data_IF_917244380783
#
_entry.id   IF_917244380783
#
_cell.length_a   1.000
_cell.length_b   1.000
_cell.length_c   1.000
_cell.angle_alpha   90.00
_cell.angle_beta   90.00
_cell.angle_gamma   90.00
#
_symmetry.space_group_name_H-M   'P 1'
#
loop_
_entity.id
_entity.type
_entity.pdbx_description
1 polymer ?
#
# COMPACT_ATOMS: atom_id res chain seq x y z
N UNK A 1 57.25 19.87 82.74
CA UNK A 1 56.05 20.09 82.12
C UNK A 1 56.44 20.77 80.71
N UNK A 2 57.26 20.94 79.58
CA UNK A 2 57.28 21.25 78.41
C UNK A 2 57.44 20.08 77.47
N UNK A 3 57.11 18.92 77.41
CA UNK A 3 56.80 17.88 76.49
C UNK A 3 55.46 17.63 76.03
N UNK A 4 54.68 17.89 76.54
CA UNK A 4 53.19 17.59 76.47
C UNK A 4 52.32 18.78 75.26
N UNK A 5 53.02 20.04 75.64
CA UNK A 5 52.34 21.14 74.59
C UNK A 5 52.40 20.81 73.18
N UNK A 6 53.92 20.70 72.68
CA UNK A 6 54.42 20.09 71.02
C UNK A 6 53.60 19.51 70.70
N UNK A 7 53.05 18.16 71.34
CA UNK A 7 51.91 16.71 70.59
C UNK A 7 50.94 17.39 70.46
N UNK A 8 50.08 18.30 71.59
CA UNK A 8 48.73 18.69 71.20
C UNK A 8 48.95 19.64 69.75
N UNK A 9 49.72 20.40 69.87
CA UNK A 9 49.83 21.56 68.59
C UNK A 9 49.95 20.86 66.98
N UNK A 10 50.38 19.86 66.88
CA UNK A 10 51.13 18.86 65.81
C UNK A 10 49.88 18.04 65.72
N UNK A 11 48.67 17.70 66.30
CA UNK A 11 47.40 16.86 66.36
C UNK A 11 46.56 18.17 65.74
N UNK A 12 46.51 19.22 66.45
CA UNK A 12 45.48 20.14 65.68
C UNK A 12 46.14 21.07 64.08
N UNK A 13 47.23 20.69 64.06
CA UNK A 13 47.39 21.32 62.77
C UNK A 13 47.54 20.36 61.68
N UNK A 14 47.36 18.75 61.65
CA UNK A 14 47.21 17.56 61.01
C UNK A 14 45.74 17.52 60.45
N UNK A 15 45.27 17.82 61.96
CA UNK A 15 43.66 17.66 61.58
C UNK A 15 43.13 18.78 60.48
N UNK A 16 43.46 20.45 61.13
CA UNK A 16 43.27 21.23 60.72
C UNK A 16 43.47 21.57 59.00
N UNK A 17 44.80 20.75 58.40
CA UNK A 17 45.11 20.48 57.07
C UNK A 17 43.85 19.47 56.53
N UNK A 18 44.00 18.35 57.38
CA UNK A 18 43.04 17.14 57.00
C UNK A 18 41.65 17.67 56.24
N UNK A 19 41.01 18.73 56.82
CA UNK A 19 39.69 18.94 57.04
C UNK A 19 39.79 20.20 55.97
N UNK A 20 40.75 21.21 55.80
CA UNK A 20 41.12 21.80 54.35
C UNK A 20 41.45 20.70 52.97
N UNK A 21 42.11 19.77 52.47
CA UNK A 21 42.53 18.97 51.71
C UNK A 21 40.96 18.64 51.26
N UNK A 22 39.98 17.76 52.25
CA UNK A 22 38.41 17.24 52.25
C UNK A 22 37.52 18.16 51.70
N UNK A 23 37.66 19.28 52.28
CA UNK A 23 36.66 20.67 51.90
C UNK A 23 37.43 21.07 50.32
N UNK A 24 38.62 20.63 49.86
CA UNK A 24 38.54 21.04 48.70
C UNK A 24 38.78 20.34 47.44
N UNK A 25 39.00 18.86 47.52
CA UNK A 25 38.26 17.69 47.26
C UNK A 25 36.91 17.74 47.49
N UNK A 26 35.53 17.86 47.93
CA UNK A 26 34.53 18.18 47.72
C UNK A 26 33.88 19.37 47.24
N UNK A 27 34.60 20.94 46.89
CA UNK A 27 34.84 21.82 45.98
C UNK A 27 34.94 21.33 44.95
N UNK A 28 35.91 20.29 44.20
CA UNK A 28 36.59 19.72 43.06
C UNK A 28 35.12 18.96 42.48
N UNK A 29 34.71 18.04 43.09
CA UNK A 29 33.86 17.04 42.57
C UNK A 29 32.21 17.97 42.77
N UNK A 30 32.00 18.74 43.61
CA UNK A 30 30.67 19.93 43.01
C UNK A 30 30.89 20.48 41.83
N UNK A 31 32.39 21.14 41.30
CA UNK A 31 32.48 21.54 40.39
C UNK A 31 32.39 20.62 39.30
N UNK A 32 32.96 19.47 39.29
CA UNK A 32 32.88 18.11 38.11
C UNK A 32 31.34 17.91 38.01
N UNK A 33 30.70 17.94 38.72
CA UNK A 33 29.49 17.22 38.80
C UNK A 33 28.78 18.56 38.32
N UNK A 34 28.73 19.87 38.48
CA UNK A 34 27.92 21.09 37.88
C UNK A 34 28.07 21.18 36.03
N UNK A 35 30.07 20.73 36.25
CA UNK A 35 29.70 20.31 34.72
C UNK A 35 29.39 19.87 33.58
N UNK A 36 29.18 18.31 34.26
CA UNK A 36 28.52 17.62 33.91
C UNK A 36 27.52 17.88 33.47
N UNK A 37 26.25 18.18 34.42
CA UNK A 37 24.82 18.79 34.43
C UNK A 37 24.70 19.80 33.34
N UNK A 38 25.77 20.96 33.33
CA UNK A 38 25.50 22.02 32.50
C UNK A 38 25.98 21.29 31.04
N UNK A 39 26.61 20.26 30.73
CA UNK A 39 27.09 19.65 29.28
C UNK A 39 26.11 19.07 28.97
N UNK A 40 25.29 18.26 30.08
CA UNK A 40 23.90 17.02 29.48
C UNK A 40 22.78 18.43 29.07
N UNK A 41 22.36 19.14 29.86
CA UNK A 41 22.03 20.36 29.35
C UNK A 41 22.28 20.65 27.95
N UNK A 42 23.02 21.63 28.02
CA UNK A 42 23.43 21.72 26.54
C UNK A 42 23.24 20.65 25.94
N UNK A 43 23.77 19.48 25.73
CA UNK A 43 23.08 18.45 24.74
C UNK A 43 21.73 17.80 24.63
N UNK A 44 20.37 18.83 25.63
CA UNK A 44 19.78 18.12 25.32
C UNK A 44 18.66 19.42 24.97
N UNK A 45 18.93 20.64 25.29
CA UNK A 45 18.89 22.04 24.55
C UNK A 45 19.28 21.70 23.02
N UNK A 46 20.19 21.39 22.41
CA UNK A 46 20.77 21.12 21.21
C UNK A 46 19.80 19.94 20.39
N UNK A 47 19.84 18.88 20.86
CA UNK A 47 19.05 17.63 20.62
C UNK A 47 17.59 18.02 20.25
N UNK A 48 16.84 19.41 21.09
CA UNK A 48 15.45 19.78 21.01
C UNK A 48 15.51 20.71 19.72
N UNK A 49 16.78 21.61 20.24
CA UNK A 49 16.64 22.32 18.49
C UNK A 49 17.00 21.72 17.29
N UNK A 50 17.38 20.62 17.03
CA UNK A 50 17.78 19.76 16.23
C UNK A 50 15.66 18.97 15.63
N UNK A 51 15.74 18.53 16.70
CA UNK A 51 14.26 17.85 16.94
C UNK A 51 13.28 19.28 16.09
N UNK A 52 13.23 20.54 16.60
CA UNK A 52 12.35 21.36 16.35
C UNK A 52 12.31 21.81 15.18
N UNK A 53 13.86 22.09 14.39
CA UNK A 53 14.19 22.47 13.13
C UNK A 53 13.65 21.59 11.88
N UNK A 54 13.79 20.14 12.80
CA UNK A 54 13.39 18.96 11.65
C UNK A 54 11.61 18.93 11.72
N UNK A 55 11.01 18.92 12.70
CA UNK A 55 9.66 18.76 12.98
C UNK A 55 8.77 20.06 12.07
N UNK A 56 9.58 21.17 12.61
CA UNK A 56 8.70 22.26 11.61
C UNK A 56 9.27 22.89 10.47
N UNK A 57 10.28 21.97 9.92
CA UNK A 57 10.36 22.04 8.59
C UNK A 57 9.24 22.40 7.26
N UNK A 58 9.46 23.80 6.52
CA UNK A 58 8.40 23.65 5.62
C UNK A 58 8.62 22.91 4.35
N UNK A 59 9.99 21.50 4.37
CA UNK A 59 10.31 20.90 3.66
C UNK A 59 9.06 19.55 3.37
N UNK A 60 8.71 19.75 4.85
CA UNK A 60 7.55 18.74 4.89
C UNK A 60 6.80 18.47 5.28
N UNK A 61 5.78 19.77 4.58
CA UNK A 61 4.52 20.11 4.84
C UNK A 61 4.24 19.77 3.57
N UNK A 62 2.83 19.41 4.21
CA UNK A 62 1.65 17.89 3.16
C UNK A 62 0.43 18.90 3.10
N UNK A 63 -0.29 18.99 2.09
CA UNK A 63 -1.49 19.48 1.41
C UNK A 63 -2.66 18.62 1.79
N UNK A 64 -3.58 18.95 1.86
CA UNK A 64 -5.19 18.02 1.71
C UNK A 64 -4.55 17.17 0.39
N UNK A 65 -4.29 17.68 -0.46
CA UNK A 65 -4.28 17.05 -1.53
C UNK A 65 -3.56 15.52 -1.73
N UNK A 66 -2.23 15.89 -1.03
CA UNK A 66 -1.59 14.58 -0.69
C UNK A 66 -1.54 13.81 -0.15
N UNK A 67 -2.46 13.86 0.87
CA UNK A 67 -3.53 12.86 1.76
C UNK A 67 -4.52 12.47 1.18
N UNK A 68 -5.08 13.18 0.24
CA UNK A 68 -6.45 12.47 -0.53
C UNK A 68 -6.15 10.88 -1.19
N UNK A 69 -6.43 9.99 -0.75
CA UNK A 69 -6.42 8.42 -1.53
C UNK A 69 -6.66 8.80 -3.10
N UNK A 70 -6.05 8.48 -3.95
CA UNK A 70 -6.21 8.50 -5.29
C UNK A 70 -7.24 7.81 -5.56
N UNK A 71 -8.17 7.90 -6.68
CA UNK A 71 -9.41 7.63 -7.19
C UNK A 71 -9.30 5.97 -7.05
N UNK A 72 -10.59 5.51 -6.79
CA UNK A 72 -11.12 4.11 -7.39
C UNK A 72 -9.87 3.61 -8.52
N UNK A 73 -10.01 2.08 -8.69
CA UNK A 73 -9.25 1.68 -9.84
C UNK A 73 -10.12 1.94 -11.19
N UNK A 74 -9.69 2.12 -12.24
CA UNK A 74 -10.65 2.33 -13.48
C UNK A 74 -11.46 0.94 -14.07
N UNK A 75 -12.64 0.89 -14.34
CA UNK A 75 -13.44 -0.26 -14.83
C UNK A 75 -13.65 0.13 -15.80
N UNK A 76 -13.82 -0.86 -16.70
CA UNK A 76 -13.69 -1.06 -18.75
C UNK A 76 -14.86 -1.90 -18.64
N UNK A 77 -15.55 -1.19 -19.46
CA UNK A 77 -17.24 -1.93 -19.87
C UNK A 77 -17.31 -1.71 -21.29
N UNK A 78 -17.63 -3.42 -22.01
CA UNK A 78 -18.05 -2.97 -23.42
C UNK A 78 -18.98 -2.06 -23.83
N UNK A 79 -19.42 -2.47 -25.25
CA UNK A 79 -20.43 -1.57 -26.10
C UNK A 79 -21.93 -1.46 -25.67
N UNK A 80 -21.83 -2.44 -24.78
CA UNK A 80 -23.31 -2.65 -23.73
C UNK A 80 -23.51 -2.25 -22.55
N UNK A 81 -22.23 -1.52 -22.31
CA UNK A 81 -21.89 -1.29 -20.57
C UNK A 81 -21.95 -2.68 -19.61
N UNK A 82 -21.70 -3.93 -20.30
CA UNK A 82 -21.49 -5.13 -19.43
C UNK A 82 -19.82 -5.04 -19.03
N UNK A 83 -19.07 -5.43 -17.58
CA UNK A 83 -18.60 -4.78 -16.87
C UNK A 83 -17.56 -6.54 -17.67
N UNK A 84 -15.86 -5.84 -18.06
CA UNK A 84 -14.84 -6.24 -19.08
C UNK A 84 -13.90 -6.15 -17.70
N UNK A 85 -13.53 -5.83 -17.00
CA UNK A 85 -12.37 -5.79 -16.03
C UNK A 85 -12.11 -4.88 -15.21
N UNK A 86 -11.20 -4.55 -14.66
CA UNK A 86 -10.96 -3.47 -13.16
C UNK A 86 -9.24 -3.54 -13.81
N UNK A 87 -8.67 -2.27 -14.25
CA UNK A 87 -7.61 -1.73 -14.38
C UNK A 87 -6.74 -1.61 -12.90
N UNK A 88 -6.46 -2.58 -12.09
CA UNK A 88 -5.56 -2.72 -11.10
C UNK A 88 -4.35 -1.84 -11.14
N UNK A 89 -3.65 -0.53 -10.64
CA UNK A 89 -2.08 -0.62 -11.12
C UNK A 89 -1.20 -1.22 -10.06
N UNK A 90 -0.46 -0.42 -9.59
CA UNK A 90 0.75 -1.38 -8.46
C UNK A 90 -0.36 -1.46 -7.36
N UNK A 91 -1.22 -1.17 -6.93
CA UNK A 91 -2.50 -0.74 -5.91
C UNK A 91 -3.76 -1.27 -6.43
N UNK A 92 -3.83 -2.50 -6.00
CA UNK A 92 -5.61 -3.23 -6.04
C UNK A 92 -5.92 -2.64 -5.12
N UNK A 93 -6.99 -1.47 -5.07
CA UNK A 93 -7.98 -1.18 -3.94
C UNK A 93 -9.52 -0.88 -4.51
N UNK A 94 -10.70 -0.76 -3.72
CA UNK A 94 -11.68 -0.36 -4.01
C UNK A 94 -11.98 0.88 -2.43
N UNK A 95 -12.06 2.05 -2.47
CA UNK A 95 -12.34 2.78 -1.41
C UNK A 95 -14.18 2.70 -1.22
N UNK A 96 -14.00 2.30 -0.05
CA UNK A 96 -15.22 2.54 0.45
C UNK A 96 -15.30 3.72 1.68
N UNK A 97 -16.48 4.14 2.16
CA UNK A 97 -16.82 5.06 3.09
C UNK A 97 -16.66 4.21 4.68
N UNK A 98 -16.42 5.27 5.67
CA UNK A 98 -16.00 3.99 6.93
C UNK A 98 -17.35 3.43 7.22
N UNK A 99 -18.33 4.42 6.80
CA UNK A 99 -19.49 3.79 7.16
C UNK A 99 -20.00 2.41 7.08
N UNK A 100 -19.75 1.87 5.28
CA UNK A 100 -19.69 1.19 4.29
C UNK A 100 -18.59 0.19 4.56
N UNK A 101 -17.90 0.25 6.30
CA UNK A 101 -17.17 -0.70 6.19
C UNK A 101 -17.55 -1.70 7.54
N UNK A 102 -18.50 -1.38 7.90
CA UNK A 102 -19.35 -2.23 9.15
C UNK A 102 -18.86 -1.88 10.39
N UNK A 103 -20.05 -2.72 11.27
CA UNK A 103 -19.21 -2.05 12.70
C UNK A 103 -18.24 -2.38 13.71
N UNK A 104 -17.35 -3.50 12.54
CA UNK A 104 -16.30 -4.24 13.15
C UNK A 104 -15.10 -4.13 13.22
N UNK A 105 -14.68 -3.51 11.80
CA UNK A 105 -13.38 -3.70 11.02
C UNK A 105 -13.02 -1.90 11.61
N UNK A 106 -13.51 -1.01 11.77
CA UNK A 106 -12.87 0.21 12.41
C UNK A 106 -12.64 -0.16 13.96
N UNK A 107 -13.13 -0.88 14.42
CA UNK A 107 -13.21 -1.06 16.12
C UNK A 107 -11.66 -2.00 16.22
N UNK A 108 -11.39 -3.29 15.29
CA UNK A 108 -10.63 -4.28 15.44
C UNK A 108 -9.25 -3.91 14.91
N UNK A 109 -9.63 -2.83 13.89
CA UNK A 109 -8.05 -2.29 13.92
C UNK A 109 -7.26 -1.23 14.61
N UNK A 110 -8.22 -0.21 15.24
CA UNK A 110 -8.54 0.50 16.62
C UNK A 110 -7.54 -0.22 17.54
N UNK A 111 -8.41 -1.70 17.65
CA UNK A 111 -8.26 -1.82 19.13
C UNK A 111 -6.67 -2.33 18.86
N UNK A 112 -6.23 -3.23 17.93
CA UNK A 112 -4.91 -4.14 18.15
C UNK A 112 -3.43 -2.77 17.39
N UNK A 113 -3.62 -1.63 16.34
CA UNK A 113 -3.05 -0.89 16.22
C UNK A 113 -2.90 0.09 16.79
N UNK A 114 -3.81 1.14 16.94
CA UNK A 114 -3.77 2.10 18.04
C UNK A 114 -5.14 2.26 19.08
N UNK A 115 -5.01 1.34 20.31
CA UNK A 115 -5.70 1.80 20.96
C UNK A 115 -6.13 2.75 21.76
N UNK A 116 -5.29 3.78 21.72
CA UNK A 116 -5.62 5.33 21.99
C UNK A 116 -5.99 6.58 20.77
N UNK A 117 -5.89 5.41 19.72
CA UNK A 117 -6.04 6.85 18.59
C UNK A 117 -7.21 8.07 18.62
N UNK A 118 -8.45 8.09 19.59
CA UNK A 118 -8.98 9.35 19.95
C UNK A 118 -8.57 10.17 20.82
N UNK A 119 -7.39 9.68 21.68
CA UNK A 119 -6.52 10.59 22.71
C UNK A 119 -5.31 11.06 22.50
N UNK A 120 -4.93 11.14 21.09
CA UNK A 120 -3.31 11.87 20.51
C UNK A 120 -4.02 12.63 19.37
N UNK A 121 -2.72 13.76 18.94
CA UNK A 121 -2.70 14.64 17.88
C UNK A 121 -1.77 13.38 17.08
N UNK A 122 -1.81 12.84 16.52
CA UNK A 122 -0.76 11.83 15.52
C UNK A 122 0.23 11.12 15.93
N UNK A 123 0.75 11.74 17.05
CA UNK A 123 2.05 10.96 17.63
C UNK A 123 1.39 10.52 19.47
N UNK A 124 1.49 9.49 19.89
CA UNK A 124 0.88 9.10 21.10
C UNK A 124 2.25 8.65 21.65
N UNK A 125 2.65 9.84 22.62
CA UNK A 125 3.86 9.89 23.28
C UNK A 125 3.77 8.97 24.25
N UNK A 126 2.94 8.58 24.71
CA UNK A 126 2.73 7.99 25.85
C UNK A 126 3.63 6.31 25.44
N UNK A 127 2.35 5.99 24.64
CA UNK A 127 3.28 4.64 23.75
C UNK A 127 4.58 4.71 22.89
N UNK A 128 4.92 5.67 22.42
CA UNK A 128 5.96 5.94 21.64
C UNK A 128 7.06 5.73 22.74
N UNK A 129 7.30 6.50 24.31
CA UNK A 129 8.09 6.45 25.21
C UNK A 129 8.29 5.12 25.78
N UNK A 130 6.91 4.35 26.49
CA UNK A 130 6.69 2.68 26.38
C UNK A 130 7.55 2.27 25.46
N UNK A 131 8.11 2.28 24.16
CA UNK A 131 8.62 1.67 22.99
C UNK A 131 9.90 1.78 22.94
N UNK A 132 9.92 3.16 23.25
CA UNK A 132 11.42 3.38 23.06
C UNK A 132 11.92 2.63 24.74
N UNK A 133 11.24 2.65 26.03
CA UNK A 133 12.23 2.28 27.06
C UNK A 133 12.25 1.02 27.20
N UNK A 134 11.27 -0.03 26.09
CA UNK A 134 11.36 -1.32 25.72
C UNK A 134 12.57 -1.78 25.03
N UNK A 135 12.53 -1.06 24.08
CA UNK A 135 13.51 -1.18 23.03
C UNK A 135 14.96 -0.86 23.63
N UNK A 136 15.28 -0.16 24.47
CA UNK A 136 16.84 0.03 25.61
C UNK A 136 16.81 -1.26 26.05
N UNK A 137 15.71 -1.57 27.23
CA UNK A 137 15.53 -2.54 27.87
C UNK A 137 16.11 -4.05 27.43
N UNK A 138 15.69 -4.45 26.22
CA UNK A 138 15.61 -5.67 25.23
C UNK A 138 16.73 -5.51 24.39
N UNK A 139 17.63 -4.35 24.31
CA UNK A 139 18.59 -3.98 23.40
C UNK A 139 18.75 -4.23 22.27
N UNK A 140 17.44 -3.55 21.80
CA UNK A 140 17.25 -3.47 20.58
C UNK A 140 16.44 -4.39 19.68
N UNK A 141 16.02 -5.53 20.76
CA UNK A 141 14.68 -6.89 20.40
C UNK A 141 13.49 -6.76 20.67
N UNK A 142 13.26 -5.68 20.60
CA UNK A 142 11.87 -5.23 20.75
C UNK A 142 10.91 -5.26 19.53
N UNK A 143 9.70 -6.34 19.63
CA UNK A 143 8.74 -6.57 18.43
C UNK A 143 7.40 -5.48 19.47
N UNK A 144 7.49 -4.48 20.24
CA UNK A 144 6.93 -3.52 20.59
C UNK A 144 6.36 -2.22 19.49
N UNK A 145 5.49 -2.67 18.96
CA UNK A 145 5.09 -1.57 18.03
C UNK A 145 4.65 -0.08 18.61
N UNK A 146 5.28 0.82 18.35
CA UNK A 146 5.07 2.55 19.07
C UNK A 146 4.33 3.15 18.23
N UNK A 147 4.23 3.05 16.68
CA UNK A 147 3.42 3.96 15.92
C UNK A 147 2.11 3.81 15.95
N UNK A 148 1.48 5.25 15.49
CA UNK A 148 -0.15 5.62 15.30
C UNK A 148 -0.47 4.68 14.46
N UNK A 149 -1.70 4.60 13.91
CA UNK A 149 -2.39 4.64 12.77
C UNK A 149 -2.46 5.91 11.45
N UNK A 150 -1.88 7.04 12.64
CA UNK A 150 -1.70 8.23 11.61
C UNK A 150 -0.56 8.07 11.09
N UNK A 151 0.58 7.53 11.96
CA UNK A 151 2.04 7.49 11.56
C UNK A 151 2.18 6.72 10.76
N UNK A 152 1.04 5.30 10.47
CA UNK A 152 1.30 4.67 9.14
C UNK A 152 0.59 4.97 8.33
N UNK A 153 -0.36 5.36 8.36
CA UNK A 153 -0.99 6.14 6.97
C UNK A 153 -0.24 7.45 6.24
N UNK A 154 1.05 8.13 7.09
CA UNK A 154 1.88 8.83 6.75
C UNK A 154 3.06 7.73 6.04
N UNK A 155 3.28 6.80 6.35
CA UNK A 155 4.40 5.69 5.55
C UNK A 155 3.86 5.28 4.93
N UNK A 156 2.64 4.80 4.37
CA UNK A 156 2.20 3.86 3.26
C UNK A 156 2.20 5.48 2.30
N UNK A 157 1.79 6.28 2.94
CA UNK A 157 1.70 7.73 1.83
C UNK A 157 2.76 7.76 0.85
N UNK A 158 3.56 7.74 1.86
CA UNK A 158 4.76 8.44 1.46
C UNK A 158 5.76 7.51 0.68
N UNK A 159 5.65 6.43 0.67
CA UNK A 159 6.92 5.02 0.58
C UNK A 159 8.27 5.57 0.39
N UNK A 160 8.33 6.21 1.61
CA UNK A 160 10.13 6.47 2.01
C UNK A 160 11.12 5.38 2.16
N UNK A 161 11.82 5.21 2.01
CA UNK A 161 12.76 4.00 2.22
C UNK A 161 13.00 4.00 3.67
N UNK A 162 13.73 2.88 3.56
CA UNK A 162 13.57 2.50 5.60
C UNK A 162 15.17 2.71 5.66
N UNK A 163 15.15 3.76 5.81
CA UNK A 163 16.80 4.30 6.23
C UNK A 163 16.82 3.52 7.79
N UNK A 164 18.29 3.63 7.78
CA UNK A 164 18.73 3.34 9.85
C UNK A 164 19.94 4.25 10.16
N UNK A 165 20.02 4.00 11.37
CA UNK A 165 20.95 4.81 11.92
C UNK A 165 20.39 6.68 12.41
N UNK A 166 21.16 7.26 11.95
CA UNK A 166 20.40 8.70 12.10
C UNK A 166 19.71 9.05 11.13
N UNK A 167 19.90 8.87 9.58
CA UNK A 167 19.31 8.16 8.84
C UNK A 167 17.11 8.09 8.95
N UNK A 168 16.81 7.42 9.56
CA UNK A 168 15.87 6.66 10.55
C UNK A 168 15.47 7.33 11.34
N UNK A 169 16.14 8.19 12.62
CA UNK A 169 15.95 8.78 13.18
C UNK A 169 15.17 10.07 12.84
N UNK A 170 16.24 10.76 11.59
CA UNK A 170 15.31 12.14 11.07
C UNK A 170 13.98 11.41 9.83
N UNK A 171 13.93 10.44 9.40
CA UNK A 171 12.77 10.02 9.05
C UNK A 171 11.80 9.82 10.21
N UNK A 172 12.30 9.09 11.07
CA UNK A 172 10.74 9.23 12.01
C UNK A 172 10.47 10.56 12.65
N UNK A 173 11.45 11.46 13.03
CA UNK A 173 10.79 13.03 13.39
C UNK A 173 9.93 13.73 12.06
N UNK A 174 10.47 13.15 10.97
CA UNK A 174 9.20 13.65 9.96
C UNK A 174 7.82 13.17 9.65
N UNK A 175 8.41 11.78 10.23
CA UNK A 175 7.02 11.03 10.18
C UNK A 175 5.82 11.74 10.98
N UNK A 176 6.81 11.73 12.37
CA UNK A 176 5.67 12.47 13.35
C UNK A 176 5.20 14.08 12.83
N UNK A 177 6.16 14.89 12.42
CA UNK A 177 5.87 15.96 12.06
C UNK A 177 4.44 15.74 10.73
N UNK A 178 4.65 15.07 9.97
CA UNK A 178 3.55 14.97 8.79
C UNK A 178 2.13 13.97 9.48
N UNK A 179 2.53 13.24 10.46
CA UNK A 179 1.19 12.85 11.23
C UNK A 179 0.33 13.62 12.20
N UNK A 180 1.55 14.76 12.76
CA UNK A 180 0.81 15.71 13.74
C UNK A 180 0.12 16.62 12.42
N UNK A 181 0.02 16.92 11.22
CA UNK A 181 -0.12 17.79 10.53
C UNK A 181 -1.69 17.41 9.80
N UNK A 182 -1.52 16.17 9.55
CA UNK A 182 -2.80 14.85 9.22
C UNK A 182 -3.81 15.50 10.02
N UNK A 183 -3.84 15.25 11.16
CA UNK A 183 -4.39 15.37 12.25
C UNK A 183 -5.27 16.59 12.54
N UNK A 184 -4.30 17.95 11.94
CA UNK A 184 -5.16 19.25 11.97
C UNK A 184 -6.12 19.69 10.55
N UNK A 185 -5.64 18.72 9.76
CA UNK A 185 -6.60 19.10 8.57
C UNK A 185 -7.39 18.14 8.62
N UNK A 186 -7.73 16.81 9.26
CA UNK A 186 -8.67 15.61 8.84
C UNK A 186 -9.09 15.63 10.47
N UNK A 187 -10.45 14.76 10.44
CA UNK A 187 -10.79 14.53 11.36
C UNK A 187 -10.27 13.09 11.51
N UNK A 188 -10.69 12.13 12.95
CA UNK A 188 -10.40 10.96 13.24
C UNK A 188 -10.93 10.02 12.06
N UNK A 189 -12.12 10.08 11.58
CA UNK A 189 -13.08 9.16 10.88
C UNK A 189 -12.45 9.14 9.88
N UNK A 190 -12.07 10.66 9.15
CA UNK A 190 -11.06 10.50 7.67
C UNK A 190 -10.01 9.89 7.83
N UNK A 191 -9.13 9.98 8.94
CA UNK A 191 -7.95 9.29 8.79
C UNK A 191 -8.21 7.59 8.93
N UNK A 192 -9.11 7.23 9.49
CA UNK A 192 -9.19 5.55 10.29
C UNK A 192 -9.69 5.36 8.49
N UNK A 193 -10.95 6.18 7.86
CA UNK A 193 -11.16 5.88 6.67
C UNK A 193 -10.03 5.50 5.59
N UNK A 194 -9.59 6.73 5.52
CA UNK A 194 -7.94 6.82 4.82
C UNK A 194 -7.07 5.89 4.72
N UNK A 195 -6.76 5.34 6.14
CA UNK A 195 -6.18 4.40 6.49
C UNK A 195 -6.24 3.14 5.84
N UNK A 196 -7.83 2.77 6.29
CA UNK A 196 -8.14 1.13 6.12
C UNK A 196 -8.51 1.30 4.67
N UNK A 197 -8.59 2.40 4.12
CA UNK A 197 -8.59 2.06 2.32
C UNK A 197 -7.27 1.93 1.54
N UNK A 198 -6.04 2.06 2.29
CA UNK A 198 -4.99 2.49 1.83
C UNK A 198 -4.20 1.09 2.76
N UNK A 199 -4.46 0.55 3.76
CA UNK A 199 -3.71 -0.77 4.46
C UNK A 199 -3.22 -1.90 3.16
N UNK A 200 -1.90 -2.11 3.31
CA UNK A 200 -1.62 -3.25 2.35
C UNK A 200 -1.66 -4.59 3.48
N UNK A 201 -2.82 -5.32 2.82
CA UNK A 201 -3.57 -6.62 2.93
C UNK A 201 -2.92 -8.16 2.52
N UNK A 202 -1.91 -8.11 1.97
CA UNK A 202 -1.41 -9.23 1.27
C UNK A 202 -2.09 -10.07 -0.14
N UNK A 203 -1.65 -11.51 0.13
CA UNK A 203 -2.78 -12.25 -0.93
C UNK A 203 -1.70 -12.16 -2.54
N UNK A 204 -0.80 -11.94 -2.79
CA UNK A 204 0.26 -11.61 -3.29
C UNK A 204 -0.47 -11.88 -4.52
N UNK A 205 -1.05 -10.48 -4.38
CA UNK A 205 -1.90 -9.61 -5.71
C UNK A 205 -2.19 -8.01 -5.14
N UNK A 206 -0.99 -7.48 -4.42
CA UNK A 206 -1.14 -6.16 -4.12
C UNK A 206 -2.20 -5.78 -3.61
N UNK A 207 -2.98 -6.22 -2.56
CA UNK A 207 -4.58 -5.95 -2.45
C UNK A 207 -4.33 -4.89 -1.05
N UNK A 208 -4.58 -4.15 -1.59
CA UNK A 208 -4.50 -2.62 -0.60
C UNK A 208 -6.29 -2.61 -0.06
N UNK A 209 -6.62 -1.87 1.15
CA UNK A 209 -7.72 -2.10 2.01
C UNK A 209 -8.29 -2.74 2.54
N UNK A 210 -9.68 -2.55 2.95
CA UNK A 210 -10.42 -3.69 4.25
C UNK A 210 -11.38 -4.39 2.70
N UNK A 211 -11.99 -3.19 1.75
CA UNK A 211 -13.36 -3.93 0.95
C UNK A 211 -12.55 -4.81 0.13
N UNK A 212 -11.42 -4.85 -0.37
CA UNK A 212 -10.93 -5.90 -1.55
C UNK A 212 -10.16 -6.93 -0.65
N UNK A 213 -9.79 -6.77 0.99
CA UNK A 213 -9.29 -8.16 1.38
C UNK A 213 -10.44 -8.85 2.00
N UNK A 214 -11.55 -8.07 2.47
CA UNK A 214 -12.28 -8.82 2.31
C UNK A 214 -13.34 -9.54 1.13
N UNK A 215 -13.06 -8.98 0.51
CA UNK A 215 -13.28 -10.00 -1.17
C UNK A 215 -12.88 -11.12 -1.11
N UNK A 216 -11.37 -10.75 -1.11
CA UNK A 216 -10.30 -11.57 -1.58
C UNK A 216 -10.52 -13.07 -0.97
N UNK A 217 -10.33 -12.23 0.88
CA UNK A 217 -10.61 -13.89 2.32
C UNK A 217 -11.81 -14.30 2.00
N UNK A 218 -13.10 -13.63 1.65
CA UNK A 218 -13.91 -14.09 2.03
C UNK A 218 -15.42 -14.26 1.09
N UNK A 219 -14.90 -13.43 0.11
CA UNK A 219 -15.81 -13.09 -0.84
C UNK A 219 -17.34 -12.61 -0.86
N UNK A 220 -16.87 -11.56 0.42
CA UNK A 220 -17.54 -10.33 1.00
C UNK A 220 -17.63 -9.22 0.90
N UNK A 221 -18.80 -8.23 1.14
CA UNK A 221 -18.62 -6.65 1.40
C UNK A 221 -17.71 -6.64 2.68
N UNK A 222 -17.19 -5.51 3.03
CA UNK A 222 -16.39 -5.28 4.11
C UNK A 222 -17.59 -4.92 5.26
N UNK A 223 -18.53 -4.06 4.74
CA UNK A 223 -19.91 -4.38 5.85
C UNK A 223 -20.29 -5.85 6.35
N UNK A 224 -19.90 -6.62 5.52
CA UNK A 224 -20.93 -8.07 5.46
C UNK A 224 -19.94 -9.54 6.56
N UNK A 225 -18.87 -8.51 7.10
CA UNK A 225 -18.00 -9.65 8.03
C UNK A 225 -18.57 -9.66 9.49
N UNK A 226 -18.34 -10.90 9.87
CA UNK A 226 -18.62 -10.95 11.15
C UNK A 226 -17.17 -10.30 12.13
N UNK A 227 -17.72 -10.32 13.54
CA UNK A 227 -17.02 -10.17 14.41
C UNK A 227 -15.52 -10.93 14.49
N UNK A 228 -15.69 -12.32 13.97
CA UNK A 228 -14.23 -12.94 13.76
C UNK A 228 -13.51 -12.62 12.64
N UNK A 229 -14.07 -12.30 11.35
CA UNK A 229 -13.21 -11.93 10.25
C UNK A 229 -13.31 -10.79 10.35
N UNK A 230 -13.63 -9.70 10.92
CA UNK A 230 -12.80 -8.74 11.08
C UNK A 230 -12.21 -8.56 12.11
N UNK A 231 -11.66 -9.20 12.78
CA UNK A 231 -10.47 -9.19 13.92
C UNK A 231 -9.19 -10.39 12.80
N UNK A 232 -9.95 -11.36 12.15
CA UNK A 232 -8.88 -11.39 11.44
C UNK A 232 -8.48 -10.62 10.50
N UNK A 233 -8.74 -9.89 9.73
CA UNK A 233 -8.24 -8.78 8.80
C UNK A 233 -7.04 -8.13 9.44
N UNK A 234 -8.08 -7.54 10.65
CA UNK A 234 -7.01 -6.85 11.34
C UNK A 234 -5.83 -7.22 12.13
N UNK A 235 -5.83 -8.74 12.57
CA UNK A 235 -4.81 -9.07 12.71
C UNK A 235 -3.49 -9.18 11.78
N UNK A 236 -3.50 -10.11 10.39
CA UNK A 236 -2.96 -10.19 9.78
C UNK A 236 -2.33 -9.04 9.02
N UNK A 237 -2.74 -7.77 9.32
CA UNK A 237 -1.85 -6.21 8.82
C UNK A 237 -0.73 -6.42 9.04
N UNK A 238 -0.40 -6.74 10.20
CA UNK A 238 1.44 -6.68 10.52
C UNK A 238 2.33 -7.50 9.43
N UNK A 239 1.61 -8.79 9.08
CA UNK A 239 2.49 -9.82 8.22
C UNK A 239 1.44 -10.11 7.41
N UNK A 240 0.80 -10.01 6.29
CA UNK A 240 -0.67 -10.50 5.40
C UNK A 240 -0.03 -11.64 4.97
N UNK A 241 1.01 -11.41 4.25
CA UNK A 241 1.95 -12.35 3.74
C UNK A 241 2.19 -13.91 4.64
N UNK A 242 2.43 -13.86 5.63
CA UNK A 242 2.75 -14.94 6.42
C UNK A 242 1.54 -15.20 7.45
N UNK A 243 0.25 -14.97 7.34
CA UNK A 243 -0.87 -15.03 7.94
C UNK A 243 -1.69 -15.38 6.70
N UNK A 244 -1.27 -16.25 5.17
CA UNK A 244 -2.26 -15.99 4.08
C UNK A 244 -3.02 -17.14 4.81
N UNK A 245 -4.60 -17.04 4.42
CA UNK A 245 -5.11 -18.82 4.97
C UNK A 245 -4.91 -20.02 3.62
N UNK A 246 -4.52 -19.16 2.64
CA UNK A 246 -4.31 -20.21 1.53
C UNK A 246 -2.93 -20.97 1.23
N UNK A 247 -2.00 -20.59 1.81
CA UNK A 247 -1.03 -21.59 2.13
C UNK A 247 -1.08 -22.23 3.71
N UNK A 248 -0.47 -23.43 3.18
CA UNK A 248 -0.38 -24.45 4.33
C UNK A 248 0.31 -24.24 5.56
N UNK A 249 -0.10 -24.98 6.47
CA UNK A 249 0.15 -24.75 7.68
C UNK A 249 0.45 -23.29 8.73
N UNK A 250 -0.47 -22.39 8.44
CA UNK A 250 -0.53 -21.09 9.08
C UNK A 250 -1.99 -21.00 9.87
N UNK A 251 -2.88 -22.13 10.07
CA UNK A 251 -3.84 -22.39 10.48
C UNK A 251 -4.60 -21.77 12.40
N UNK A 252 -3.23 -22.27 12.58
CA UNK A 252 -2.90 -22.02 13.91
C UNK A 252 -2.33 -20.40 14.14
N UNK A 253 -1.63 -20.36 13.50
CA UNK A 253 -1.05 -18.33 13.74
C UNK A 253 -2.44 -17.30 13.43
N UNK A 254 -3.04 -18.01 12.19
CA UNK A 254 -4.42 -17.14 12.10
C UNK A 254 -5.04 -16.87 13.25
N UNK A 255 -5.44 -18.38 14.04
CA UNK A 255 -5.77 -18.49 14.91
C UNK A 255 -5.83 -17.75 16.49
N UNK A 256 -4.41 -17.69 16.35
CA UNK A 256 -3.85 -16.99 17.59
C UNK A 256 -3.77 -15.44 17.44
N UNK A 257 -3.55 -15.13 16.14
CA UNK A 257 -3.49 -13.67 15.87
C UNK A 257 -4.91 -13.04 16.05
N UNK A 258 -5.81 -13.78 15.58
CA UNK A 258 -7.30 -13.47 15.24
C UNK A 258 -7.75 -13.55 16.79
N UNK A 259 -7.51 -14.40 17.64
CA UNK A 259 -7.66 -14.37 18.97
C UNK A 259 -7.37 -13.07 20.07
N UNK A 260 -6.00 -12.63 19.36
CA UNK A 260 -5.61 -11.96 20.03
C UNK A 260 -6.27 -10.59 19.73
N UNK A 261 -6.56 -10.40 18.86
CA UNK A 261 -7.43 -8.93 18.38
C UNK A 261 -8.85 -8.86 19.31
N UNK A 262 -9.52 -10.22 18.94
CA UNK A 262 -10.35 -10.00 19.65
C UNK A 262 -10.78 -9.79 21.41
N UNK A 263 -9.64 -10.31 22.16
CA UNK A 263 -9.34 -10.25 23.62
C UNK A 263 -9.13 -8.88 23.89
N UNK A 264 -8.55 -8.31 22.84
CA UNK A 264 -8.09 -6.33 22.68
C UNK A 264 -9.03 -5.48 22.38
N UNK A 265 -10.22 -6.05 22.13
CA UNK A 265 -11.25 -5.38 21.52
C UNK A 265 -12.40 -5.83 22.56
N UNK A 266 -12.33 -6.88 23.59
CA UNK A 266 -13.32 -7.31 24.67
C UNK A 266 -12.56 -6.07 25.83
N UNK A 267 -11.39 -5.89 26.38
CA UNK A 267 -10.00 -5.49 26.73
C UNK A 267 -10.87 -3.98 26.61
N UNK A 268 -11.33 -3.69 25.71
CA UNK A 268 -11.45 -1.93 25.24
C UNK A 268 -12.71 -1.78 25.53
N UNK A 269 -13.56 -2.74 25.75
CA UNK A 269 -15.29 -2.92 25.83
C UNK A 269 -15.26 -2.56 24.19
N UNK A 270 -14.58 -2.83 22.84
CA UNK A 270 -15.72 -2.46 21.73
C UNK A 270 -16.84 -3.53 21.03
N UNK A 271 -16.91 -5.20 21.75
CA UNK A 271 -17.44 -5.57 21.97
C UNK A 271 -18.63 -5.58 23.10
N UNK A 272 -19.81 -5.31 21.93
CA UNK A 272 -21.17 -4.93 22.62
C UNK A 272 -21.43 -5.93 24.03
N UNK A 273 -21.61 -7.63 23.50
CA UNK A 273 -21.82 -8.82 24.78
C UNK A 273 -21.13 -9.49 24.49
N UNK A 274 -21.20 -10.31 25.96
CA UNK A 274 -20.30 -11.78 26.26
C UNK A 274 -20.68 -12.68 25.34
N UNK A 275 -21.79 -12.65 25.01
CA UNK A 275 -22.36 -13.79 23.73
C UNK A 275 -21.81 -13.66 22.65
N UNK A 276 -21.26 -12.11 22.16
CA UNK A 276 -20.65 -11.87 20.67
C UNK A 276 -19.24 -12.03 20.93
N UNK A 277 -18.68 -12.11 22.00
CA UNK A 277 -17.57 -12.47 22.32
C UNK A 277 -17.31 -13.77 21.79
N UNK A 278 -18.26 -14.96 22.96
CA UNK A 278 -17.93 -15.91 22.60
C UNK A 278 -18.14 -16.56 21.98
N UNK A 279 -19.13 -16.27 20.80
CA UNK A 279 -19.31 -16.94 19.33
C UNK A 279 -18.08 -16.66 18.69
N UNK A 280 -17.68 -15.62 18.12
CA UNK A 280 -16.43 -15.15 17.96
C UNK A 280 -15.49 -16.14 17.91
N UNK A 281 -14.85 -16.30 19.46
CA UNK A 281 -14.04 -17.05 20.13
C UNK A 281 -14.52 -18.62 19.52
N UNK A 282 -15.70 -19.30 19.75
CA UNK A 282 -15.97 -20.31 19.01
C UNK A 282 -15.44 -20.51 17.68
N UNK A 283 -16.28 -19.69 17.09
CA UNK A 283 -15.62 -19.55 15.34
C UNK A 283 -14.25 -19.76 14.93
N UNK A 284 -13.17 -18.88 15.83
CA UNK A 284 -12.50 -18.47 15.79
C UNK A 284 -11.47 -20.53 16.34
N UNK A 285 -11.77 -20.63 17.31
CA UNK A 285 -11.28 -21.92 17.16
C UNK A 285 -12.07 -22.94 16.34
N UNK A 286 -13.18 -23.47 15.78
CA UNK A 286 -13.81 -24.27 14.59
C UNK A 286 -12.85 -24.04 13.53
N UNK A 287 -12.07 -22.58 13.46
CA UNK A 287 -11.35 -22.60 12.39
C UNK A 287 -12.48 -21.72 11.33
N UNK A 288 -12.30 -20.67 10.98
CA UNK A 288 -12.65 -19.89 10.02
C UNK A 288 -12.98 -20.36 8.97
N UNK A 289 -14.10 -20.28 7.62
CA UNK A 289 -14.16 -20.53 6.79
C UNK A 289 -13.65 -19.31 5.57
N UNK A 290 -12.85 -19.69 4.74
CA UNK A 290 -11.85 -18.45 3.81
C UNK A 290 -12.65 -19.20 2.30
N UNK A 291 -13.70 -18.36 2.13
CA UNK A 291 -13.62 -18.18 0.32
C UNK A 291 -13.37 -17.25 -0.45
N UNK A 292 -12.37 -17.98 -1.38
CA UNK A 292 -11.03 -16.85 -2.02
C UNK A 292 -12.50 -16.38 -3.37
N UNK A 293 -12.59 -14.80 -3.17
CA UNK A 293 -13.16 -13.94 -4.23
C UNK A 293 -12.24 -14.07 -5.19
N UNK A 294 -13.13 -14.24 -6.50
CA UNK A 294 -12.27 -13.82 -7.68
C UNK A 294 -12.12 -12.12 -7.90
N UNK A 295 -10.38 -12.11 -7.94
CA UNK A 295 -10.21 -10.96 -8.19
C UNK A 295 -10.13 -10.92 -9.72
N UNK A 296 -10.45 -9.98 -10.50
CA UNK A 296 -10.59 -9.71 -12.40
C UNK A 296 -9.22 -9.16 -12.19
N UNK A 297 -8.28 -10.00 -12.90
CA UNK A 297 -6.67 -9.30 -12.57
C UNK A 297 -7.25 -8.82 -14.22
N UNK A 298 -5.97 -7.32 -14.43
CA UNK A 298 -6.36 -6.53 -15.49
C UNK A 298 -5.52 -7.28 -16.23
N UNK A 299 -5.26 -8.56 -16.35
CA UNK A 299 -4.19 -9.59 -17.21
C UNK A 299 -5.09 -10.01 -17.95
N UNK A 300 -6.03 -10.68 -17.66
CA UNK A 300 -7.29 -11.40 -18.62
C UNK A 300 -8.16 -9.89 -19.10
N UNK A 301 -7.64 -9.55 -20.61
CA UNK A 301 -8.43 -8.77 -21.48
C UNK A 301 -7.88 -8.98 -22.44
N UNK A 302 -8.89 -8.79 -23.47
CA UNK A 302 -8.79 -8.41 -24.89
C UNK A 302 -8.16 -8.01 -25.64
N UNK A 303 -7.36 -8.33 -26.65
CA UNK A 303 -6.39 -7.95 -27.82
C UNK A 303 -7.79 -6.28 -27.83
N UNK A 304 -9.24 -6.46 -28.22
CA UNK A 304 -9.54 -4.73 -28.54
C UNK A 304 -9.21 -4.13 -27.01
N UNK A 305 -9.57 -4.81 -25.93
CA UNK A 305 -9.98 -3.96 -24.79
C UNK A 305 -8.08 -3.27 -24.57
N UNK A 306 -7.16 -3.87 -24.38
CA UNK A 306 -5.62 -3.67 -24.59
C UNK A 306 -5.78 -2.48 -25.38
N UNK A 307 -6.41 -2.71 -26.77
CA UNK A 307 -5.61 -1.49 -27.64
C UNK A 307 -6.47 -0.19 -27.26
N UNK A 308 -8.14 -0.36 -27.02
CA UNK A 308 -8.56 1.01 -26.05
C UNK A 308 -7.39 1.75 -24.81
N UNK A 309 -7.67 0.69 -23.98
CA UNK A 309 -6.61 0.99 -23.08
C UNK A 309 -5.10 1.99 -23.49
N UNK A 310 -4.52 1.16 -24.33
CA UNK A 310 -3.30 2.09 -25.01
C UNK A 310 -3.76 3.37 -25.39
N UNK A 311 -5.17 3.74 -26.44
CA UNK A 311 -5.05 4.83 -26.97
C UNK A 311 -5.58 6.14 -25.50
N UNK A 312 -6.21 5.50 -24.86
CA UNK A 312 -7.00 6.72 -24.17
C UNK A 312 -5.79 6.88 -22.59
N UNK A 313 -4.52 6.12 -22.54
CA UNK A 313 -3.38 6.30 -21.81
C UNK A 313 -2.72 7.39 -23.00
N UNK A 314 -2.62 7.04 -24.42
CA UNK A 314 -1.98 8.39 -25.65
C UNK A 314 -2.83 9.64 -25.39
N UNK A 315 -4.22 9.26 -25.27
CA UNK A 315 -4.98 10.56 -25.16
C UNK A 315 -4.92 11.77 -23.97
N UNK A 316 -4.88 10.76 -22.79
CA UNK A 316 -4.41 11.45 -20.91
C UNK A 316 -3.11 11.84 -21.41
N UNK A 317 -1.83 11.38 -21.75
CA UNK A 317 -0.46 11.94 -22.61
C UNK A 317 -0.64 13.02 -23.06
N UNK A 318 -1.17 13.17 -23.95
CA UNK A 318 -1.48 14.62 -24.84
C UNK A 318 -2.09 15.67 -23.91
N UNK A 319 -3.35 15.01 -23.70
CA UNK A 319 -3.61 16.22 -22.79
C UNK A 319 -3.52 16.84 -21.84
N UNK A 320 -2.56 16.23 -20.98
CA UNK A 320 -1.93 16.14 -19.31
C UNK A 320 -0.57 17.20 -19.92
N UNK A 321 -0.11 16.87 -20.99
CA UNK A 321 1.49 16.77 -21.14
C UNK A 321 2.59 16.32 -20.33
N UNK A 322 2.16 14.78 -20.12
CA UNK A 322 2.93 13.84 -19.23
C UNK A 322 3.57 12.89 -20.08
N UNK A 323 4.19 11.79 -19.73
CA UNK A 323 4.98 10.52 -20.96
C UNK A 323 3.72 9.74 -20.40
N UNK A 324 3.52 8.35 -21.30
CA UNK A 324 2.99 7.71 -21.46
C UNK A 324 2.62 6.52 -20.40
N UNK A 325 4.01 6.34 -19.84
CA UNK A 325 4.13 5.34 -18.61
C UNK A 325 3.34 6.30 -16.87
N UNK A 326 3.36 7.90 -17.14
CA UNK A 326 2.78 8.45 -16.05
C UNK A 326 0.77 8.31 -16.24
N UNK A 327 0.67 8.77 -17.74
CA UNK A 327 -0.84 9.31 -17.93
C UNK A 327 -1.57 7.33 -17.94
N UNK A 328 -0.27 5.86 -18.12
CA UNK A 328 -1.14 4.89 -17.46
C UNK A 328 -1.49 4.53 -16.40
N UNK A 329 -0.40 5.15 -15.71
CA UNK A 329 -0.54 5.42 -13.83
C UNK A 329 -1.83 6.12 -13.60
N UNK A 330 -1.98 7.18 -14.45
CA UNK A 330 -3.23 8.10 -13.92
C UNK A 330 -4.40 7.42 -14.84
N UNK A 331 -4.36 7.18 -15.75
CA UNK A 331 -5.60 5.83 -16.23
C UNK A 331 -5.90 5.08 -15.51
N UNK A 332 -5.11 4.23 -14.90
CA UNK A 332 -5.49 2.83 -13.74
C UNK A 332 -5.89 3.48 -12.56
N UNK A 333 -5.19 4.32 -11.80
CA UNK A 333 -5.31 4.74 -10.79
C UNK A 333 -6.48 5.97 -10.95
N UNK A 334 -7.26 6.51 -11.59
CA UNK A 334 -7.65 7.55 -11.72
C UNK A 334 -9.45 7.46 -11.56
N UNK A 335 -9.87 6.01 -11.42
CA UNK A 335 -11.24 5.75 -10.92
C UNK A 335 -12.37 6.07 -12.43
N UNK A 336 -11.77 6.38 -13.89
CA UNK A 336 -12.47 6.53 -14.76
C UNK A 336 -13.22 5.18 -15.14
N UNK A 337 -14.54 5.42 -15.83
CA UNK A 337 -15.54 4.43 -16.66
C UNK A 337 -15.22 4.57 -17.78
N UNK A 338 -14.31 3.51 -18.34
CA UNK A 338 -14.10 3.59 -20.02
C UNK A 338 -14.70 2.19 -20.50
N UNK A 339 -16.09 3.21 -21.24
CA UNK A 339 -16.54 2.29 -22.23
C UNK A 339 -16.15 2.10 -23.39
N UNK A 340 -15.95 1.04 -23.91
CA UNK A 340 -15.03 0.32 -25.16
C UNK A 340 -16.27 0.20 -26.29
N UNK A 341 -16.16 0.09 -27.44
CA UNK A 341 -16.41 -0.10 -28.31
C UNK A 341 -16.90 -1.51 -29.01
N UNK A 342 -15.95 -2.12 -27.78
CA UNK A 342 -16.07 -4.14 -28.17
C UNK A 342 -17.50 -4.05 -27.72
N UNK A 343 -17.61 -5.68 -28.88
CA UNK A 343 -19.13 -6.07 -28.97
C UNK A 343 -18.69 -7.45 -28.25
N UNK A 344 -18.94 -8.05 -27.08
CA UNK A 344 -18.49 -9.26 -26.45
C UNK A 344 -18.33 -10.43 -27.52
N UNK A 345 -19.85 -10.91 -27.49
CA UNK A 345 -19.84 -11.67 -28.78
C UNK A 345 -18.75 -12.16 -29.30
N UNK A 346 -18.62 -10.66 -29.96
CA UNK A 346 -18.01 -11.34 -31.94
C UNK A 346 -16.34 -11.30 -30.92
N UNK A 347 -16.53 -10.55 -30.19
CA UNK A 347 -14.52 -10.97 -29.40
C UNK A 347 -14.52 -12.30 -28.90
N UNK A 348 -15.41 -13.02 -27.95
CA UNK A 348 -15.14 -14.38 -27.46
C UNK A 348 -15.31 -15.08 -28.72
N UNK A 349 -15.78 -15.36 -29.87
CA UNK A 349 -15.97 -15.64 -30.91
C UNK A 349 -14.88 -15.37 -31.95
N UNK A 350 -14.01 -14.49 -31.89
CA UNK A 350 -12.50 -14.42 -32.81
C UNK A 350 -11.23 -14.94 -31.72
N UNK A 351 -11.87 -14.63 -30.48
CA UNK A 351 -10.58 -15.20 -29.88
C UNK A 351 -10.80 -17.27 -29.76
N UNK A 352 -11.81 -17.38 -29.56
CA UNK A 352 -12.37 -18.79 -29.67
C UNK A 352 -11.65 -19.42 -31.09
N UNK A 353 -12.02 -18.69 -32.43
CA UNK A 353 -11.41 -19.26 -33.77
C UNK A 353 -10.03 -18.91 -33.61
N UNK A 354 -9.38 -18.01 -32.84
CA UNK A 354 -7.54 -17.85 -33.16
C UNK A 354 -7.25 -18.90 -32.42
N UNK A 355 -7.71 -19.16 -31.71
CA UNK A 355 -6.95 -20.76 -30.17
C UNK A 355 -6.87 -22.26 -30.88
N UNK A 356 -7.96 -21.91 -32.60
CA UNK A 356 -7.90 -23.67 -32.85
C UNK A 356 -6.73 -23.95 -33.50
N UNK A 357 -6.32 -24.83 -33.54
CA UNK A 357 -5.02 -25.90 -34.13
C UNK A 357 -4.97 -26.05 -35.71
N UNK A 358 -6.04 -26.02 -36.46
CA UNK A 358 -6.32 -25.73 -38.02
C UNK A 358 -5.94 -24.56 -38.38
N UNK A 359 -6.00 -23.76 -38.08
CA UNK A 359 -4.92 -22.19 -38.20
C UNK A 359 -3.66 -22.12 -37.59
N UNK A 360 -3.05 -23.05 -36.61
CA UNK A 360 -1.42 -22.73 -36.22
C UNK A 360 -0.65 -23.80 -37.22
N UNK A 361 0.04 -22.85 -37.84
CA UNK A 361 1.31 -24.10 -38.20
C UNK A 361 2.38 -23.02 -38.21
N UNK A 362 3.75 -24.09 -38.23
CA UNK A 362 4.94 -23.68 -38.03
C UNK A 362 5.16 -22.54 -39.39
N UNK A 363 6.14 -21.82 -39.30
CA UNK A 363 6.95 -20.70 -39.91
C UNK A 363 8.00 -21.49 -40.83
N UNK A 364 8.04 -21.81 -41.99
CA UNK A 364 9.53 -22.43 -42.59
C UNK A 364 10.49 -21.42 -42.73
N UNK A 365 10.60 -19.89 -41.59
CA UNK A 365 11.17 -19.31 -42.59
C UNK A 365 11.91 -18.66 -41.22
N UNK A 366 10.88 -18.58 -39.91
CA UNK A 366 11.52 -18.00 -38.70
C UNK A 366 11.56 -18.80 -37.79
N UNK A 367 12.92 -18.51 -37.13
CA UNK A 367 13.09 -19.65 -35.73
C UNK A 367 13.20 -18.79 -34.52
N UNK A 368 12.74 -19.80 -33.66
CA UNK A 368 12.79 -18.85 -31.70
C UNK A 368 14.24 -18.95 -31.62
N UNK A 369 15.56 -18.57 -30.60
CA UNK A 369 16.22 -18.76 -29.82
C UNK A 369 16.89 -20.05 -29.84
N UNK A 370 15.53 -21.37 -29.54
CA UNK A 370 16.25 -22.62 -29.53
C UNK A 370 16.02 -23.24 -30.47
N UNK A 371 16.28 -22.74 -31.68
CA UNK A 371 16.10 -23.28 -33.00
C UNK A 371 14.91 -23.55 -33.59
N UNK A 372 13.62 -23.62 -32.50
CA UNK A 372 12.23 -24.30 -33.14
C UNK A 372 11.86 -23.21 -34.02
N UNK A 373 11.00 -23.96 -34.89
CA UNK A 373 10.02 -22.87 -36.00
C UNK A 373 8.80 -21.66 -35.13
N UNK A 374 8.87 -20.52 -35.23
CA UNK A 374 7.53 -19.97 -34.78
C UNK A 374 6.64 -20.01 -35.43
N UNK A 375 5.39 -20.11 -34.84
CA UNK A 375 3.87 -20.24 -35.13
C UNK A 375 3.82 -19.05 -36.45
N UNK A 376 2.97 -19.12 -37.29
CA UNK A 376 2.67 -17.81 -38.16
C UNK A 376 1.44 -17.18 -37.41
N UNK A 377 1.68 -15.93 -37.33
CA UNK A 377 0.81 -15.18 -36.57
C UNK A 377 -0.04 -14.01 -37.68
N UNK A 378 -1.13 -13.82 -36.98
CA UNK A 378 -2.44 -12.95 -37.46
C UNK A 378 -3.30 -12.09 -36.60
N UNK A 379 -3.30 -10.77 -37.56
CA UNK A 379 -3.97 -9.69 -37.23
C UNK A 379 -5.17 -10.10 -37.55
N UNK A 380 -6.50 -9.32 -36.61
CA UNK A 380 -7.76 -8.85 -37.48
C UNK A 380 -8.89 -8.04 -36.57
N UNK A 381 -9.45 -6.98 -37.44
CA UNK A 381 -9.90 -6.09 -36.94
C UNK A 381 -11.69 -6.21 -37.67
N UNK A 382 -12.42 -6.11 -36.93
CA UNK A 382 -13.74 -5.96 -37.30
C UNK A 382 -14.33 -4.78 -36.87
N UNK A 383 -15.15 -4.07 -37.95
CA UNK A 383 -15.44 -2.74 -38.14
C UNK A 383 -16.37 -3.08 -38.78
N UNK A 384 -17.69 -2.18 -37.76
CA UNK A 384 -18.79 -2.05 -38.10
C UNK A 384 -19.24 -0.77 -39.19
N UNK A 385 -19.61 -1.09 -40.09
CA UNK A 385 -19.98 -0.45 -41.51
C UNK A 385 -20.31 0.66 -41.23
N UNK A 386 -21.53 0.98 -40.47
CA UNK A 386 -22.47 2.51 -40.09
C UNK A 386 -21.68 3.40 -39.11
N UNK A 387 -20.75 3.13 -38.69
CA UNK A 387 -20.70 3.63 -37.52
C UNK A 387 -19.32 4.02 -37.66
N UNK A 388 -18.32 3.20 -38.30
CA UNK A 388 -16.78 2.94 -38.41
C UNK A 388 -16.22 2.18 -36.64
N UNK A 389 -17.09 2.20 -35.89
CA UNK A 389 -15.99 1.49 -34.67
C UNK A 389 -15.47 0.12 -34.96
N UNK A 390 -14.73 -0.01 -34.49
CA UNK A 390 -13.80 -1.59 -34.17
C UNK A 390 -14.75 -2.20 -33.16
N UNK A 391 -15.11 -3.40 -33.46
CA UNK A 391 -16.23 -3.99 -32.40
C UNK A 391 -15.53 -4.97 -31.95
N UNK A 392 -14.13 -5.99 -32.69
CA UNK A 392 -13.24 -6.81 -32.18
C UNK A 392 -11.88 -6.83 -32.63
N UNK A 393 -11.11 -6.90 -32.26
CA UNK A 393 -9.86 -6.91 -32.55
C UNK A 393 -8.68 -8.48 -32.01
N UNK A 394 -8.25 -8.61 -32.71
CA UNK A 394 -7.13 -9.93 -32.54
C UNK A 394 -5.77 -9.63 -32.89
N UNK A 395 -4.92 -9.55 -32.03
CA UNK A 395 -3.51 -9.15 -32.40
C UNK A 395 -2.11 -10.63 -32.74
N UNK A 396 -3.24 -11.36 -32.10
CA UNK A 396 -2.25 -12.29 -31.83
C UNK A 396 -2.66 -14.08 -32.40
N UNK A 397 -1.95 -15.06 -32.84
CA UNK A 397 -2.84 -16.64 -32.87
C UNK A 397 -1.97 -17.48 -32.35
N UNK A 398 -2.88 -18.41 -31.63
CA UNK A 398 -2.38 -19.25 -30.68
C UNK A 398 -2.40 -18.54 -29.45
N UNK A 399 -2.44 -19.62 -27.71
CA UNK A 399 -2.31 -19.70 -26.79
C UNK A 399 -1.06 -19.01 -26.20
N UNK A 400 -0.02 -18.73 -27.39
CA UNK A 400 1.31 -18.24 -26.62
C UNK A 400 1.16 -16.63 -26.89
N UNK A 401 0.28 -16.29 -27.40
CA UNK A 401 -0.04 -14.70 -27.89
C UNK A 401 -0.70 -13.92 -26.73
N UNK A 402 -0.14 -12.80 -26.21
CA UNK A 402 -1.13 -12.78 -25.17
C UNK A 402 -1.31 -11.20 -25.50
N UNK A 403 -2.36 -10.66 -24.91
CA UNK A 403 -3.28 -9.24 -25.48
C UNK A 403 -2.33 -7.94 -24.92
N UNK A 404 -1.62 -8.67 -23.99
CA UNK A 404 -0.66 -7.44 -23.25
C UNK A 404 1.12 -7.72 -24.43
N UNK A 405 1.02 -8.43 -24.80
CA UNK A 405 2.27 -8.11 -25.92
C UNK A 405 1.86 -7.64 -27.14
N UNK A 406 2.37 -8.18 -28.15
CA UNK A 406 2.40 -7.62 -29.30
C UNK A 406 1.26 -7.43 -30.01
N UNK A 407 0.00 -6.24 -30.28
CA UNK A 407 -0.65 -6.15 -30.47
C UNK A 407 -0.96 -6.36 -32.24
N UNK A 408 -1.01 -6.94 -33.05
CA UNK A 408 -0.79 -7.18 -34.94
C UNK A 408 -1.68 -6.35 -35.68
N UNK A 409 -2.61 -6.32 -34.54
CA UNK A 409 -3.82 -5.64 -35.73
C UNK A 409 -3.48 -3.75 -35.33
N UNK A 410 -2.89 -3.70 -34.60
CA UNK A 410 -2.84 -1.95 -34.36
C UNK A 410 -1.13 -1.63 -34.48
N UNK A 411 -0.66 -2.35 -33.81
CA UNK A 411 1.09 -2.00 -33.54
C UNK A 411 1.97 -2.41 -34.65
N UNK A 412 1.49 -2.97 -35.79
CA UNK A 412 2.53 -3.36 -36.73
C UNK A 412 1.85 -2.91 -38.34
N UNK A 413 3.04 -2.67 -38.89
CA UNK A 413 3.45 -2.00 -40.46
C UNK A 413 3.12 -2.74 -41.69
N UNK A 414 2.52 -3.17 -42.35
CA UNK A 414 3.18 -3.78 -43.13
C UNK A 414 2.35 -3.39 -44.46
N UNK A 415 2.79 -3.91 -45.89
CA UNK A 415 3.12 -3.32 -47.17
C UNK A 415 1.44 -4.03 -47.46
N UNK A 416 0.41 -3.07 -47.93
CA UNK A 416 -1.08 -3.35 -47.91
C UNK A 416 -1.03 -3.68 -49.29
N UNK A 417 -0.47 -3.69 -50.44
CA UNK A 417 -0.31 -4.31 -51.74
C UNK A 417 -1.82 -4.07 -52.33
N UNK A 418 -2.17 -5.08 -52.51
CA UNK A 418 -3.45 -5.32 -54.11
C UNK A 418 -4.74 -4.53 -53.02
N UNK A 419 -4.37 -4.39 -51.77
CA UNK A 419 -5.70 -3.59 -51.05
C UNK A 419 -5.88 -2.33 -50.75
N UNK A 420 -4.54 -2.10 -51.31
CA UNK A 420 -5.02 -0.67 -51.54
C UNK A 420 -5.82 -0.29 -52.94
N UNK A 421 -6.25 -0.87 -53.93
CA UNK A 421 -6.84 -0.73 -55.15
C UNK A 421 -8.28 -0.47 -54.97
N UNK A 422 -8.97 -0.68 -53.99
CA UNK A 422 -10.54 0.04 -53.94
C UNK A 422 -10.19 1.94 -53.42
N UNK A 423 -9.21 1.91 -52.60
CA UNK A 423 -8.56 3.60 -52.05
C UNK A 423 -8.04 3.78 -53.64
N UNK A 424 -7.20 3.53 -53.98
CA UNK A 424 -6.43 4.09 -55.18
C UNK A 424 -7.13 4.82 -56.20
N UNK A 425 -7.49 3.67 -56.72
CA UNK A 425 -7.95 3.26 -58.14
C UNK A 425 -9.55 3.49 -57.97
N UNK A 426 -9.94 2.58 -57.29
CA UNK A 426 -11.83 2.91 -57.49
C UNK A 426 -12.66 4.13 -57.05
N UNK A 427 -12.03 4.23 -55.81
CA UNK A 427 -12.40 5.71 -55.68
C UNK A 427 -11.82 7.05 -56.02
N UNK A 428 -10.67 7.07 -56.33
CA UNK A 428 -10.15 7.50 -57.36
C UNK A 428 -10.93 8.19 -58.59
N UNK A 429 -11.10 7.20 -59.17
CA UNK A 429 -11.72 6.83 -60.46
C UNK A 429 -13.65 7.39 -60.34
N UNK A 430 -14.12 7.08 -59.56
CA UNK A 430 -15.58 7.28 -58.88
C UNK A 430 -15.76 8.61 -58.55
N UNK A 431 -14.33 9.00 -57.74
CA UNK A 431 -14.24 10.64 -57.44
C UNK A 431 -14.32 11.69 -59.22
N UNK A 432 -13.22 10.80 -59.83
CA UNK A 432 -13.15 11.81 -61.43
C UNK A 432 -14.46 11.34 -62.26
N UNK A 433 -15.11 10.73 -62.05
CA UNK A 433 -16.65 10.38 -62.93
C UNK A 433 -16.10 9.14 -64.09
N UNK A 434 -15.64 8.34 -63.77
CA UNK A 434 -15.00 7.10 -64.87
C UNK A 434 -15.42 5.71 -63.64
#
# INVERSE_FOLDING_TARGET
MRSNNKKTNEYEIKGKKRNKKDKKKHSKLKKVILIIFITLVIIGLTGIGIFAGIFFSDKWKITKEDVVIGYNNTTVYDSEGKFLCELSGDENRKIISLADMGKYIPKAFVAIEDERFEKHSGVDLKRTAGAIVNFIIHRGKSSYGGSTITQQLVKNMMKEDEDEGLAGVRRKIREWSRAYQIEQMLSKNQILETYLNQVFMGGGTNIYGVEKASKYYFNKSASELTLAEAAFLAGINRAPNAYNPYEEGNEEAIKKVTKTVLVKMKELGMIETEEEYNEAIATVDKGLTFTKGEIVDSTDISYHTAAAIDQVAEDIAEQKEVNIKEARRILYSGGYKLYTTQVTSIQERMEKEYLRDKYIFDSKITKDENGKYKHTQSGMTIIEQTTGKVVGAMGGLGSDSSPLGLNRATQTFRQCGSTMKPLAAVAAGLNAGV
#
